data_IF_989326091870
#
_entry.id   IF_989326091870
#
_cell.length_a   1.000
_cell.length_b   1.000
_cell.length_c   1.000
_cell.angle_alpha   90.00
_cell.angle_beta   90.00
_cell.angle_gamma   90.00
#
_symmetry.space_group_name_H-M   'P 1'
#
loop_
_entity.id
_entity.type
_entity.pdbx_description
1 polymer ?
#
# COMPACT_ATOMS: atom_id res chain seq x y z
N UNK A 1 23.40 32.82 50.38
CA UNK A 1 21.95 31.63 50.29
C UNK A 1 21.13 32.35 50.11
N UNK A 2 20.23 31.67 49.00
CA UNK A 2 18.71 31.77 49.01
C UNK A 2 18.43 31.44 47.78
N UNK A 3 18.07 30.60 47.61
CA UNK A 3 17.58 29.41 46.04
C UNK A 3 16.60 30.49 45.07
N UNK A 4 16.95 29.86 44.11
CA UNK A 4 16.12 30.56 42.87
C UNK A 4 14.92 29.65 42.69
N UNK A 5 13.82 30.69 42.24
CA UNK A 5 12.56 29.92 42.21
C UNK A 5 12.43 29.37 40.40
N UNK A 6 12.39 28.38 40.15
CA UNK A 6 12.02 28.57 38.43
C UNK A 6 10.73 27.23 38.44
N UNK A 7 9.36 27.67 38.47
CA UNK A 7 8.38 27.34 37.94
C UNK A 7 8.53 25.97 36.46
N UNK A 8 8.22 25.37 37.25
CA UNK A 8 8.18 23.75 35.85
C UNK A 8 6.66 23.95 35.33
N UNK A 9 6.40 24.73 34.64
CA UNK A 9 5.50 24.47 33.37
C UNK A 9 5.74 24.63 32.33
N UNK A 10 5.83 23.59 31.41
CA UNK A 10 5.82 23.93 30.10
C UNK A 10 6.13 22.59 29.55
N UNK A 11 4.38 22.04 29.08
CA UNK A 11 3.95 20.79 27.77
C UNK A 11 4.61 19.93 27.72
N UNK A 12 3.47 19.15 27.06
CA UNK A 12 3.74 17.95 26.82
C UNK A 12 4.08 18.59 25.63
N UNK A 13 5.50 17.66 24.32
CA UNK A 13 5.35 18.10 22.92
C UNK A 13 4.34 16.63 22.31
N UNK A 14 3.07 17.37 21.34
CA UNK A 14 2.81 17.34 20.38
C UNK A 14 2.71 15.95 19.69
N UNK A 15 1.39 15.48 20.06
CA UNK A 15 0.14 14.74 19.32
C UNK A 15 -0.16 16.10 18.12
N UNK A 16 0.45 15.49 17.07
CA UNK A 16 0.34 15.96 15.99
C UNK A 16 1.67 15.98 14.78
N UNK A 17 1.76 14.69 14.32
CA UNK A 17 1.61 14.92 12.90
C UNK A 17 1.79 13.21 12.23
N UNK A 18 0.51 13.04 11.74
CA UNK A 18 0.39 12.17 10.76
C UNK A 18 1.63 13.15 9.79
N UNK A 19 2.39 12.41 9.52
CA UNK A 19 3.19 12.37 9.21
C UNK A 19 2.81 11.90 8.33
N UNK A 20 2.47 11.64 6.93
CA UNK A 20 2.38 11.36 5.59
C UNK A 20 3.91 11.33 5.40
N UNK A 21 4.31 9.83 5.53
CA UNK A 21 5.38 9.27 4.87
C UNK A 21 5.51 9.56 3.73
N UNK A 22 5.66 10.27 2.76
CA UNK A 22 6.56 10.20 1.46
C UNK A 22 7.64 9.20 1.90
N UNK A 23 7.27 8.60 2.40
CA UNK A 23 8.34 7.03 2.51
C UNK A 23 9.28 7.26 0.62
N UNK A 24 9.85 7.97 0.68
CA UNK A 24 11.39 7.44 0.27
C UNK A 24 11.98 6.63 0.22
N UNK A 25 10.73 5.57 0.87
CA UNK A 25 11.29 3.97 0.83
C UNK A 25 11.09 3.22 -0.27
N UNK A 26 12.44 2.74 -1.48
CA UNK A 26 12.11 2.28 -2.28
C UNK A 26 10.84 1.19 -1.76
N UNK A 27 10.28 1.03 -2.90
CA UNK A 27 8.87 0.22 -2.78
C UNK A 27 9.31 -0.87 -3.40
N UNK A 28 9.02 -1.80 -2.74
CA UNK A 28 9.74 -3.55 -3.43
C UNK A 28 8.09 -4.37 -3.78
N UNK A 29 8.24 -4.26 -4.93
CA UNK A 29 7.27 -5.27 -5.67
C UNK A 29 7.87 -6.82 -5.75
N UNK A 30 6.64 -7.56 -4.88
CA UNK A 30 6.89 -8.91 -4.50
C UNK A 30 5.53 -9.41 -5.86
N UNK A 31 5.95 -10.47 -6.69
CA UNK A 31 4.56 -11.11 -7.28
C UNK A 31 3.72 -12.07 -6.18
N UNK A 32 2.61 -11.74 -6.48
CA UNK A 32 1.45 -12.68 -5.80
C UNK A 32 0.92 -13.60 -6.58
N UNK A 33 0.45 -14.42 -5.83
CA UNK A 33 -0.30 -15.29 -6.53
C UNK A 33 -1.49 -15.02 -6.60
N UNK A 34 -2.67 -15.15 -7.79
CA UNK A 34 -4.12 -14.22 -8.03
C UNK A 34 -4.89 -14.59 -6.76
N UNK A 35 -4.69 -15.99 -6.69
CA UNK A 35 -6.10 -16.76 -5.74
C UNK A 35 -5.49 -16.14 -4.43
N UNK A 36 -4.30 -15.99 -3.94
CA UNK A 36 -3.98 -15.21 -2.42
C UNK A 36 -4.43 -13.85 -2.45
N UNK A 37 -4.48 -13.02 -3.46
CA UNK A 37 -5.32 -11.37 -3.69
C UNK A 37 -6.51 -11.62 -3.96
N UNK A 38 -7.52 -12.30 -4.56
CA UNK A 38 -8.38 -12.50 -4.86
C UNK A 38 -9.37 -13.67 -4.18
N UNK A 39 -10.81 -13.52 -3.66
CA UNK A 39 -10.99 -14.45 -3.26
C UNK A 39 -12.48 -15.28 -4.52
N UNK A 40 -11.91 -16.51 -4.48
CA UNK A 40 -12.65 -17.35 -5.75
C UNK A 40 -13.82 -16.90 -4.96
N UNK A 41 -14.77 -15.98 -6.05
CA UNK A 41 -15.62 -17.05 -5.94
C UNK A 41 -16.71 -17.99 -6.51
N UNK A 42 -17.53 -18.55 -5.92
CA UNK A 42 -17.36 -20.12 -6.38
C UNK A 42 -18.02 -19.87 -8.07
N UNK A 43 -18.71 -18.98 -8.18
CA UNK A 43 -19.14 -18.76 -9.89
C UNK A 43 -18.11 -18.93 -10.84
N UNK A 44 -17.69 -19.98 -11.32
CA UNK A 44 -16.73 -20.01 -12.23
C UNK A 44 -17.14 -19.02 -13.91
N UNK A 45 -18.44 -18.51 -13.50
CA UNK A 45 -18.69 -17.15 -14.55
C UNK A 45 -18.80 -15.93 -14.34
N UNK A 46 -18.28 -15.78 -13.08
CA UNK A 46 -18.31 -14.29 -12.27
C UNK A 46 -17.37 -13.32 -13.30
N UNK A 47 -17.15 -12.52 -13.88
CA UNK A 47 -16.17 -11.46 -14.96
C UNK A 47 -15.81 -10.77 -13.39
N UNK A 48 -14.92 -11.22 -12.88
CA UNK A 48 -13.92 -10.52 -11.93
C UNK A 48 -13.75 -9.30 -11.92
N UNK A 49 -14.54 -8.33 -11.41
CA UNK A 49 -15.06 -6.87 -11.76
C UNK A 49 -14.11 -6.18 -10.79
N UNK A 50 -12.86 -6.12 -11.29
CA UNK A 50 -11.38 -5.70 -10.18
C UNK A 50 -11.88 -3.92 -10.31
N UNK A 51 -12.50 -3.26 -9.20
CA UNK A 51 -12.10 -2.08 -9.40
C UNK A 51 -10.59 -1.45 -9.24
N UNK A 52 -10.18 -1.03 -10.36
CA UNK A 52 -9.05 -0.24 -10.39
C UNK A 52 -9.24 1.07 -9.69
N UNK A 53 -8.32 1.60 -9.17
CA UNK A 53 -8.11 2.84 -8.45
C UNK A 53 -7.08 4.46 -9.44
N UNK A 54 -6.64 3.65 -10.46
CA UNK A 54 -5.22 4.44 -10.90
C UNK A 54 -4.37 3.53 -11.03
N UNK A 55 -3.43 4.24 -12.25
CA UNK A 55 -2.21 3.62 -12.73
C UNK A 55 -1.14 4.06 -11.52
N UNK A 56 -0.46 3.58 -11.18
CA UNK A 56 0.70 3.83 -9.90
C UNK A 56 2.05 4.36 -11.03
N UNK A 57 3.45 4.92 -10.90
CA UNK A 57 4.55 5.40 -11.34
C UNK A 57 5.60 4.07 -11.56
N UNK A 58 5.32 3.05 -10.44
CA UNK A 58 5.53 1.80 -11.02
C UNK A 58 5.28 0.72 -12.13
N UNK A 59 6.39 0.30 -13.16
CA UNK A 59 6.14 -0.32 -13.94
C UNK A 59 6.29 -1.98 -14.04
N UNK A 60 5.42 -2.48 -14.36
CA UNK A 60 5.30 -4.13 -14.50
C UNK A 60 6.85 -4.86 -14.31
N UNK A 61 7.51 -5.53 -13.14
CA UNK A 61 8.75 -5.85 -13.76
C UNK A 61 8.81 -7.30 -14.78
N UNK A 62 7.27 -7.65 -15.04
CA UNK A 62 7.58 -8.64 -16.48
C UNK A 62 7.58 -8.10 -17.48
N UNK A 63 6.88 -7.25 -17.66
CA UNK A 63 6.54 -6.15 -19.20
C UNK A 63 7.58 -5.33 -19.37
N UNK A 64 7.77 -4.47 -18.42
CA UNK A 64 8.98 -3.63 -18.54
C UNK A 64 8.35 -2.29 -19.13
N UNK A 65 7.08 -1.80 -19.36
CA UNK A 65 6.36 -1.21 -20.45
C UNK A 65 5.27 -0.67 -19.61
N UNK A 66 4.75 -1.39 -18.89
CA UNK A 66 3.34 -0.84 -18.58
C UNK A 66 3.30 -0.58 -17.45
N UNK A 67 2.42 0.56 -17.40
CA UNK A 67 2.07 0.71 -15.96
C UNK A 67 1.22 -0.11 -15.04
N UNK A 68 1.41 -0.36 -14.19
CA UNK A 68 0.68 -1.57 -12.83
C UNK A 68 -0.75 -0.25 -12.33
N UNK A 69 -1.82 -1.17 -12.59
CA UNK A 69 -2.98 -0.76 -11.68
C UNK A 69 -3.31 -1.06 -10.37
N UNK A 70 -3.44 0.44 -9.57
CA UNK A 70 -3.72 -0.06 -8.08
C UNK A 70 -5.11 -0.57 -7.81
N UNK A 71 -5.18 -2.02 -7.43
CA UNK A 71 -6.74 -2.53 -6.73
C UNK A 71 -6.60 -2.17 -5.37
N UNK A 72 -7.78 -1.88 -5.29
CA UNK A 72 -7.98 -1.82 -3.57
C UNK A 72 -8.58 -3.17 -2.80
N UNK A 73 -8.67 -3.07 -1.22
CA UNK A 73 -9.49 -4.47 -0.65
C UNK A 73 -11.24 -4.07 -1.06
N UNK A 74 -11.63 -4.63 -2.17
CA UNK A 74 -13.29 -4.58 -2.51
C UNK A 74 -13.79 -5.54 -2.93
N UNK A 75 -14.71 -5.93 -2.60
CA UNK A 75 -15.73 -6.89 -2.96
C UNK A 75 -15.49 -8.40 -2.70
N UNK A 76 -14.26 -8.73 -3.86
CA UNK A 76 -13.50 -10.15 -3.62
C UNK A 76 -11.96 -9.93 -3.62
N UNK A 77 -11.83 -9.09 -3.70
CA UNK A 77 -10.36 -8.51 -3.13
C UNK A 77 -9.64 -8.84 -1.97
N UNK A 78 -9.04 -9.66 -1.27
CA UNK A 78 -9.01 -9.94 -0.13
C UNK A 78 -7.39 -8.43 0.39
N UNK A 79 -6.86 -8.47 -0.40
CA UNK A 79 -5.49 -7.67 -0.01
C UNK A 79 -5.71 -6.54 -0.98
N UNK A 80 -5.05 -4.82 -1.25
CA UNK A 80 -4.57 -4.14 -1.69
C UNK A 80 -3.45 -4.57 -2.83
N UNK A 81 -3.15 -4.40 -3.92
CA UNK A 81 -2.46 -5.00 -5.07
C UNK A 81 -2.18 -4.37 -6.08
N UNK A 82 -1.08 -4.80 -7.03
CA UNK A 82 -1.22 -3.84 -8.07
C UNK A 82 -0.95 -4.93 -8.97
N UNK A 83 -2.27 -4.75 -10.01
CA UNK A 83 -2.50 -5.51 -11.13
C UNK A 83 -1.75 -5.01 -12.60
N UNK A 84 -1.14 -5.50 -13.33
CA UNK A 84 -0.65 -6.10 -14.75
C UNK A 84 -1.93 -6.09 -15.91
N UNK A 85 -2.21 -5.21 -16.24
CA UNK A 85 -3.51 -5.61 -17.38
C UNK A 85 -2.87 -6.00 -18.66
N UNK A 86 -1.25 -6.52 -18.81
CA UNK A 86 -0.89 -6.89 -19.82
C UNK A 86 -0.67 -8.51 -19.56
N UNK A 87 0.17 -8.60 -18.70
CA UNK A 87 0.70 -9.99 -18.23
C UNK A 87 -0.60 -10.71 -17.40
N UNK A 88 -1.68 -9.93 -16.84
CA UNK A 88 -2.24 -10.35 -15.72
C UNK A 88 -1.85 -10.95 -14.28
N UNK A 89 -0.60 -10.24 -14.12
CA UNK A 89 0.30 -10.44 -12.60
C UNK A 89 -0.33 -9.44 -11.94
N UNK A 90 -0.39 -9.99 -10.39
CA UNK A 90 -0.29 -9.64 -9.64
C UNK A 90 0.87 -9.26 -8.65
N UNK A 91 0.65 -7.96 -8.00
CA UNK A 91 2.01 -8.03 -7.39
C UNK A 91 1.49 -7.16 -5.98
N UNK A 92 2.45 -7.51 -5.11
CA UNK A 92 2.46 -7.07 -3.98
C UNK A 92 3.37 -5.39 -3.50
N UNK A 93 2.91 -4.36 -3.01
CA UNK A 93 3.84 -2.91 -2.95
C UNK A 93 4.13 -2.85 -1.53
N UNK A 94 4.90 -3.34 -0.97
CA UNK A 94 5.61 -2.89 0.23
C UNK A 94 6.80 -2.15 0.62
N UNK A 95 7.14 -1.36 1.66
CA UNK A 95 8.33 -0.71 1.84
C UNK A 95 9.54 -1.67 1.98
N UNK A 96 10.78 -1.19 2.18
CA UNK A 96 11.88 -2.15 2.62
C UNK A 96 11.90 -3.11 4.07
N UNK A 97 10.75 -2.32 4.99
CA UNK A 97 10.79 -2.70 6.30
C UNK A 97 9.75 -3.56 6.34
N UNK A 98 9.44 -3.85 5.41
CA UNK A 98 8.12 -5.27 5.41
C UNK A 98 6.64 -4.68 5.67
N UNK A 99 6.63 -3.18 5.99
CA UNK A 99 5.62 -2.75 6.00
C UNK A 99 4.73 -2.31 4.68
N UNK A 100 3.22 -2.80 4.70
CA UNK A 100 2.39 -2.86 3.23
C UNK A 100 2.41 -1.74 3.52
N UNK A 101 2.65 -0.71 1.76
CA UNK A 101 2.87 0.10 1.09
C UNK A 101 1.11 1.17 1.23
N UNK A 102 0.13 -0.38 0.38
CA UNK A 102 -0.89 -0.02 0.24
C UNK A 102 -1.74 0.09 1.24
N UNK A 103 -1.09 0.75 2.73
CA UNK A 103 -1.97 0.56 4.02
C UNK A 103 -2.80 1.59 3.58
N UNK A 104 -4.48 1.31 3.65
CA UNK A 104 -5.66 2.47 3.62
C UNK A 104 -6.36 1.97 4.72
#
# INVERSE_FOLDING_TARGET
MNLRVSETYAHPPEASACRRHHADGNLVLSELNPLAVIDQLDDASATLNLLTFGSVREICPKCQHTHLKLVLRQNSVRMAHLFCADCESCFDAHYTNGAPALTI
#
